data_IF_476339812202
#
_entry.id   IF_476339812202
#
_cell.length_a   1.000
_cell.length_b   1.000
_cell.length_c   1.000
_cell.angle_alpha   90.00
_cell.angle_beta   90.00
_cell.angle_gamma   90.00
#
_symmetry.space_group_name_H-M   'P 1'
#
loop_
_entity.id
_entity.type
_entity.pdbx_description
1 polymer ?
#
# COMPACT_ATOMS: atom_id res chain seq x y z
N UNK A 1 9.97 15.58 -64.82
CA UNK A 1 9.34 14.75 -63.25
C UNK A 1 9.89 14.04 -62.25
N UNK A 2 11.09 13.27 -62.81
CA UNK A 2 11.59 12.27 -62.18
C UNK A 2 12.69 13.14 -61.06
N UNK A 3 13.31 14.74 -61.17
CA UNK A 3 13.63 15.09 -60.18
C UNK A 3 13.36 15.67 -59.08
N UNK A 4 12.05 15.63 -59.17
CA UNK A 4 10.93 16.33 -58.45
C UNK A 4 10.80 14.68 -56.98
N UNK A 5 11.13 13.60 -57.72
CA UNK A 5 10.30 12.46 -56.77
C UNK A 5 12.51 12.26 -55.81
N UNK A 6 13.44 12.71 -56.32
CA UNK A 6 14.38 12.44 -56.12
C UNK A 6 15.04 13.84 -54.61
N UNK A 7 13.92 14.58 -54.87
CA UNK A 7 14.04 15.92 -53.66
C UNK A 7 13.32 15.04 -52.74
N UNK A 8 12.21 15.05 -52.75
CA UNK A 8 11.32 14.61 -51.91
C UNK A 8 11.46 13.36 -51.54
N UNK A 9 12.16 12.39 -51.86
CA UNK A 9 12.74 10.73 -51.15
C UNK A 9 14.07 11.44 -50.46
N UNK A 10 15.07 12.09 -50.91
CA UNK A 10 16.12 12.72 -49.73
C UNK A 10 15.39 13.27 -49.03
N UNK A 11 14.20 14.33 -48.73
CA UNK A 11 13.95 15.27 -47.94
C UNK A 11 13.17 13.60 -47.10
N UNK A 12 12.29 12.82 -47.44
CA UNK A 12 11.63 12.00 -46.39
C UNK A 12 13.09 11.34 -45.58
N UNK A 13 13.95 11.26 -46.45
CA UNK A 13 15.58 10.52 -45.62
C UNK A 13 16.10 10.92 -44.49
N UNK A 14 15.71 12.40 -44.74
CA UNK A 14 16.04 12.98 -43.91
C UNK A 14 15.23 13.36 -42.30
N UNK A 15 14.02 13.70 -42.83
CA UNK A 15 13.15 13.57 -42.09
C UNK A 15 12.77 12.63 -40.83
N UNK A 16 12.46 11.66 -41.75
CA UNK A 16 12.01 9.86 -40.90
C UNK A 16 12.65 10.12 -39.84
N UNK A 17 14.10 9.98 -39.25
CA UNK A 17 14.70 10.12 -38.33
C UNK A 17 14.49 10.65 -36.92
N UNK A 18 13.96 12.14 -37.57
CA UNK A 18 13.87 13.23 -36.51
C UNK A 18 12.50 12.98 -36.25
N UNK A 19 11.62 12.41 -37.10
CA UNK A 19 10.10 12.02 -36.70
C UNK A 19 9.93 10.57 -35.77
N UNK A 20 11.10 9.48 -36.12
CA UNK A 20 11.08 8.38 -35.48
C UNK A 20 11.51 9.28 -34.04
N UNK A 21 12.28 9.96 -33.42
CA UNK A 21 13.07 10.15 -32.29
C UNK A 21 11.73 11.00 -31.62
N UNK A 22 11.00 11.90 -32.37
CA UNK A 22 9.97 12.48 -32.01
C UNK A 22 8.59 11.67 -31.25
N UNK A 23 8.55 10.70 -32.39
CA UNK A 23 7.40 9.87 -31.78
C UNK A 23 7.57 8.93 -30.43
N UNK A 24 9.14 8.57 -30.20
CA UNK A 24 9.57 7.53 -29.50
C UNK A 24 9.68 8.58 -27.88
N UNK A 25 9.78 9.60 -27.67
CA UNK A 25 9.84 10.45 -27.18
C UNK A 25 8.71 10.86 -26.25
N UNK A 26 7.58 11.21 -26.93
CA UNK A 26 6.60 10.99 -26.47
C UNK A 26 5.59 9.32 -26.21
N UNK A 27 6.27 8.66 -27.40
CA UNK A 27 5.92 7.28 -26.58
C UNK A 27 6.74 7.00 -24.67
N UNK A 28 7.52 7.84 -24.54
CA UNK A 28 8.54 7.70 -23.38
C UNK A 28 7.76 8.69 -22.31
N UNK A 29 6.95 9.62 -22.57
CA UNK A 29 6.41 10.35 -21.76
C UNK A 29 4.85 9.83 -21.60
N UNK A 30 4.24 9.39 -22.48
CA UNK A 30 2.63 8.51 -22.32
C UNK A 30 2.92 7.81 -21.03
N UNK A 31 4.15 6.75 -21.37
CA UNK A 31 4.29 6.00 -20.79
C UNK A 31 4.86 6.22 -19.20
N UNK A 32 5.41 7.39 -18.54
CA UNK A 32 5.72 7.66 -17.46
C UNK A 32 4.14 8.42 -16.72
N UNK A 33 3.58 7.04 -16.29
CA UNK A 33 1.96 7.15 -15.58
C UNK A 33 2.59 7.44 -14.32
N UNK A 34 1.56 8.88 -14.26
CA UNK A 34 1.77 9.58 -12.61
C UNK A 34 2.03 8.46 -11.97
N UNK A 35 2.75 8.54 -11.06
CA UNK A 35 2.64 7.66 -9.48
C UNK A 35 1.26 7.50 -8.75
N UNK A 36 0.47 6.48 -8.69
CA UNK A 36 -0.85 6.09 -8.23
C UNK A 36 -0.59 6.80 -6.91
N UNK A 37 -1.44 7.40 -6.21
CA UNK A 37 -1.83 7.58 -4.79
C UNK A 37 -1.83 6.16 -4.08
N UNK A 38 -0.58 6.50 -3.41
CA UNK A 38 -0.87 4.78 -2.59
C UNK A 38 -2.07 4.47 -1.58
N UNK A 39 -2.31 3.14 -1.82
CA UNK A 39 -3.68 2.69 -1.42
C UNK A 39 -3.35 2.37 0.53
N UNK A 40 -2.06 2.22 0.65
CA UNK A 40 -1.85 2.17 2.44
C UNK A 40 -0.41 2.63 2.57
N UNK A 41 0.03 2.92 3.35
CA UNK A 41 1.00 4.00 4.03
C UNK A 41 2.10 2.71 4.29
N UNK A 42 3.16 3.22 4.19
CA UNK A 42 3.87 2.22 4.25
C UNK A 42 4.19 2.04 6.10
N UNK A 43 3.40 2.94 7.17
CA UNK A 43 3.82 2.95 8.04
C UNK A 43 2.83 1.81 8.54
N UNK A 44 1.37 1.85 7.99
CA UNK A 44 0.52 0.80 8.55
C UNK A 44 0.91 -0.32 7.91
N UNK A 45 1.68 -0.65 6.72
CA UNK A 45 2.13 -2.16 6.88
C UNK A 45 2.89 -2.46 7.82
N UNK A 46 3.72 -1.64 8.12
CA UNK A 46 4.73 -1.89 9.14
C UNK A 46 4.12 -2.16 10.60
N UNK A 47 2.87 -2.05 11.21
CA UNK A 47 1.65 -2.53 12.12
C UNK A 47 2.72 -3.48 13.14
N UNK A 48 2.85 -5.10 12.13
CA UNK A 48 2.98 -5.93 12.74
C UNK A 48 4.40 -5.72 13.82
N UNK A 49 5.12 -5.09 13.47
CA UNK A 49 6.57 -5.01 13.76
C UNK A 49 6.75 -3.72 14.98
N UNK A 50 5.38 -2.67 15.11
CA UNK A 50 5.77 -1.07 15.64
C UNK A 50 4.41 -1.22 16.28
N UNK A 51 3.32 -2.04 16.73
CA UNK A 51 1.92 -1.53 17.03
C UNK A 51 1.74 -2.02 18.82
N UNK A 52 2.06 -0.90 18.92
CA UNK A 52 1.93 -1.05 20.69
C UNK A 52 0.85 -2.29 21.58
N UNK A 53 -0.32 -2.23 20.91
CA UNK A 53 -1.44 -3.43 20.73
C UNK A 53 -0.58 -4.74 20.51
N UNK A 54 0.00 -4.58 19.45
CA UNK A 54 0.53 -5.97 19.39
C UNK A 54 1.55 -7.17 19.98
N UNK A 55 2.53 -5.51 20.31
CA UNK A 55 3.63 -6.09 21.04
C UNK A 55 3.51 -5.77 22.49
N UNK A 56 3.64 -4.35 22.90
CA UNK A 56 3.76 -3.96 24.42
C UNK A 56 2.33 -4.56 25.17
N UNK A 57 1.32 -4.26 24.70
CA UNK A 57 0.24 -4.99 25.74
C UNK A 57 0.04 -6.80 26.15
N UNK A 58 0.61 -7.85 24.73
CA UNK A 58 0.88 -8.86 25.05
C UNK A 58 2.23 -8.75 26.23
N UNK A 59 3.35 -8.04 26.32
CA UNK A 59 3.84 -8.42 27.17
C UNK A 59 4.05 -7.76 28.73
N UNK A 60 2.85 -6.84 29.01
CA UNK A 60 2.33 -6.07 29.81
C UNK A 60 1.20 -7.22 30.54
N UNK A 61 0.78 -7.79 30.03
CA UNK A 61 -0.71 -9.22 29.74
C UNK A 61 0.14 -9.92 31.23
N UNK A 62 1.03 -10.60 30.80
CA UNK A 62 1.79 -10.96 31.56
C UNK A 62 3.07 -10.66 32.91
N UNK A 63 3.18 -9.47 32.40
CA UNK A 63 4.39 -9.32 33.38
C UNK A 63 3.72 -8.28 34.74
N UNK A 64 2.67 -7.38 34.54
CA UNK A 64 1.93 -6.86 35.18
C UNK A 64 0.35 -6.75 34.82
N UNK A 65 -0.12 -6.90 35.44
CA UNK A 65 -1.62 -7.33 35.34
C UNK A 65 -2.05 -5.64 36.07
N UNK A 66 -1.96 -5.19 36.86
CA UNK A 66 -1.86 -3.57 36.95
C UNK A 66 -2.04 -2.84 35.94
N UNK A 67 -0.69 -2.28 35.39
CA UNK A 67 -0.60 -1.64 34.68
C UNK A 67 -1.18 -2.01 32.81
N UNK A 68 -1.29 -3.44 32.51
CA UNK A 68 -2.62 -3.56 31.68
C UNK A 68 -3.51 -3.01 32.10
N UNK A 69 -4.52 -2.93 33.07
CA UNK A 69 -5.56 -2.72 33.38
C UNK A 69 -5.25 -1.21 33.63
N UNK A 70 -4.49 -0.35 34.18
CA UNK A 70 -4.57 1.03 33.69
C UNK A 70 -4.85 1.60 32.24
N UNK A 71 -3.91 0.74 31.50
CA UNK A 71 -3.94 1.10 30.11
C UNK A 71 -5.61 0.83 29.79
N UNK A 72 -6.11 -0.61 29.62
CA UNK A 72 -7.07 -0.47 28.97
C UNK A 72 -8.41 -0.48 30.02
N UNK A 73 -8.13 0.38 30.98
CA UNK A 73 -9.27 0.23 31.98
C UNK A 73 -9.83 -0.80 32.76
N UNK A 74 -9.37 -2.34 31.74
CA UNK A 74 -9.74 -3.58 31.97
C UNK A 74 -8.91 -4.49 32.05
N UNK A 75 -9.27 -5.67 33.21
CA UNK A 75 -8.62 -6.84 33.21
C UNK A 75 -8.49 -7.42 32.13
N UNK A 76 -6.92 -8.15 32.22
CA UNK A 76 -6.39 -9.20 31.14
C UNK A 76 -7.63 -10.17 30.80
N UNK A 77 -8.16 -10.87 32.56
CA UNK A 77 -9.40 -11.65 32.19
C UNK A 77 -10.92 -11.11 31.13
N UNK A 78 -11.50 -10.06 31.69
CA UNK A 78 -12.61 -9.46 31.40
C UNK A 78 -12.50 -8.73 29.64
N UNK A 79 -10.97 -8.53 29.14
CA UNK A 79 -10.74 -8.79 27.84
C UNK A 79 -10.90 -9.93 26.86
N UNK A 80 -10.20 -10.63 27.64
CA UNK A 80 -10.52 -11.89 27.15
C UNK A 80 -12.00 -12.38 26.73
N UNK A 81 -13.11 -12.36 28.24
CA UNK A 81 -14.11 -12.59 27.89
C UNK A 81 -14.86 -11.86 26.62
N UNK A 82 -14.14 -10.49 26.60
CA UNK A 82 -15.28 -9.65 26.03
C UNK A 82 -14.77 -10.16 24.26
N UNK A 83 -13.33 -10.38 24.18
CA UNK A 83 -12.97 -10.74 23.15
C UNK A 83 -13.88 -12.08 22.52
N UNK A 84 -13.89 -12.74 23.47
CA UNK A 84 -14.81 -14.48 22.48
C UNK A 84 -16.02 -13.77 22.09
N UNK A 85 -16.76 -12.66 23.07
CA UNK A 85 -18.00 -12.53 22.82
C UNK A 85 -18.04 -11.75 20.82
N UNK A 86 -17.60 -10.73 21.43
CA UNK A 86 -17.49 -9.91 20.28
C UNK A 86 -16.40 -10.10 18.56
N UNK A 87 -15.45 -11.38 18.86
CA UNK A 87 -14.47 -11.25 17.90
C UNK A 87 -15.19 -11.88 16.57
N UNK A 88 -16.46 -12.64 16.88
CA UNK A 88 -16.89 -13.06 15.32
C UNK A 88 -17.80 -11.95 14.75
N UNK A 89 -18.42 -10.80 15.37
CA UNK A 89 -18.58 -9.75 14.81
C UNK A 89 -17.80 -8.62 14.53
N UNK A 90 -16.56 -8.70 14.61
CA UNK A 90 -15.97 -7.57 14.62
C UNK A 90 -14.86 -8.01 13.72
N UNK A 91 -14.39 -9.33 13.81
CA UNK A 91 -13.54 -10.40 12.47
C UNK A 91 -13.37 -9.44 10.99
N UNK A 92 -12.92 -9.51 10.80
CA UNK A 92 -12.84 -8.99 8.74
C UNK A 92 -11.65 -9.95 8.44
N UNK A 93 -11.94 -9.96 7.15
CA UNK A 93 -11.39 -11.11 5.99
C UNK A 93 -10.37 -9.95 5.37
N UNK A 94 -9.09 -10.58 4.96
CA UNK A 94 -8.51 -10.75 4.22
C UNK A 94 -8.61 -9.67 2.99
N UNK A 95 -8.27 -8.85 2.63
CA UNK A 95 -8.42 -8.81 0.86
C UNK A 95 -7.30 -8.60 0.54
N UNK A 96 -6.75 -8.70 -1.19
CA UNK A 96 -5.52 -8.71 -1.78
C UNK A 96 -4.66 -7.60 -1.93
N UNK A 97 -5.29 -6.42 -1.13
CA UNK A 97 -5.06 -5.50 -1.13
C UNK A 97 -4.19 -4.74 0.39
N UNK A 98 -4.63 -5.47 1.73
CA UNK A 98 -4.57 -5.30 2.93
C UNK A 98 -4.86 -6.35 3.53
N UNK A 99 -4.45 -6.86 4.86
CA UNK A 99 -4.58 -8.04 5.73
C UNK A 99 -5.47 -6.93 7.05
N UNK A 100 -6.54 -7.92 6.84
CA UNK A 100 -7.46 -7.07 8.02
C UNK A 100 -6.63 -7.48 9.67
N UNK A 101 -7.16 -6.50 10.56
CA UNK A 101 -6.66 -6.22 11.67
C UNK A 101 -7.04 -7.38 12.55
N UNK A 102 -6.12 -8.24 13.33
CA UNK A 102 -7.01 -8.83 14.03
C UNK A 102 -7.91 -8.88 15.38
N UNK A 103 -8.91 -9.36 15.79
CA UNK A 103 -9.87 -9.10 16.49
C UNK A 103 -9.32 -8.45 17.92
N UNK A 104 -8.04 -8.80 18.30
CA UNK A 104 -7.79 -8.42 19.36
C UNK A 104 -7.38 -6.80 19.15
N UNK A 105 -6.72 -6.58 18.02
CA UNK A 105 -6.58 -5.16 18.03
C UNK A 105 -7.14 -4.55 17.91
N UNK A 106 -8.53 -4.79 17.62
CA UNK A 106 -9.34 -3.61 17.25
C UNK A 106 -10.47 -3.91 18.14
N UNK A 107 -10.40 -4.52 19.57
CA UNK A 107 -11.63 -4.34 20.82
C UNK A 107 -10.44 -3.09 21.64
#
# INVERSE_FOLDING_TARGET
MIVKMSVVAKGIEIVAPVLQEEVKCISLETKRRRPRRWWTREWIKRRAKFDVCHNLLKEVKFADSQTYKNYLRLSPEKFSELLVLVAAFIKKQDTCFREALSSEIKL
#
